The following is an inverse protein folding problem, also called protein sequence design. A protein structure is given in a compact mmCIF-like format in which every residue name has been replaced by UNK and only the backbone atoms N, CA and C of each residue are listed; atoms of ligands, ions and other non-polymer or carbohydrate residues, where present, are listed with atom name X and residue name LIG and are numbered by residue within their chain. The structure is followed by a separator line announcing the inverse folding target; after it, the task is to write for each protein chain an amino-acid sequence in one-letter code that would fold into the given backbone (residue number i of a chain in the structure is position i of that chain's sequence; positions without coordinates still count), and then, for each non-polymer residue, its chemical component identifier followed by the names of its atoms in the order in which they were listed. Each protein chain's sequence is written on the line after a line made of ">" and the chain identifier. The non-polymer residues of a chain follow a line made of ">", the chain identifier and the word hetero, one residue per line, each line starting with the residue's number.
data_IF_151378710541
#
_entry.id   IF_151378710541
#
_cell.length_a   1.000
_cell.length_b   1.000
_cell.length_c   1.000
_cell.angle_alpha   90.00
_cell.angle_beta   90.00
_cell.angle_gamma   90.00
#
_symmetry.space_group_name_H-M   'P 1'
#
loop_
_entity.id
_entity.type
_entity.pdbx_description
1 polymer ?
#
# COMPACT_ATOMS: atom_id res chain seq x y z
N UNK A 1 9.78 3.59 27.86
CA UNK A 1 8.86 3.94 27.64
C UNK A 1 9.08 2.81 25.69
N UNK A 2 8.73 1.85 25.62
CA UNK A 2 8.82 1.16 24.42
C UNK A 2 7.25 -0.16 24.86
N UNK A 3 6.36 0.60 24.26
CA UNK A 3 5.00 -0.13 23.91
C UNK A 3 4.03 0.98 23.10
N UNK A 4 4.73 0.95 21.43
CA UNK A 4 4.02 1.44 20.57
C UNK A 4 4.11 0.77 19.20
N UNK A 5 4.67 -0.15 19.15
CA UNK A 5 5.11 -0.73 18.02
C UNK A 5 4.46 -2.04 18.30
N UNK A 6 4.74 -2.89 19.18
CA UNK A 6 4.13 -4.28 19.67
C UNK A 6 2.83 -4.89 18.82
N UNK A 7 2.16 -4.31 18.22
CA UNK A 7 1.02 -4.62 17.22
C UNK A 7 0.58 -4.30 15.47
N UNK A 8 1.75 -3.33 15.35
CA UNK A 8 1.36 -2.99 13.90
C UNK A 8 2.54 -3.36 13.03
N UNK A 9 1.49 -3.98 12.00
CA UNK A 9 1.66 -5.08 10.80
C UNK A 9 2.93 -4.19 10.47
N UNK A 10 4.16 -5.19 9.77
CA UNK A 10 5.65 -5.20 9.80
C UNK A 10 5.86 -4.14 8.32
N UNK A 11 5.16 -3.65 7.28
CA UNK A 11 4.67 -3.43 6.21
C UNK A 11 4.83 -1.39 7.08
N UNK A 12 3.65 -1.83 7.57
CA UNK A 12 3.50 -0.41 7.91
C UNK A 12 4.37 0.32 8.79
N UNK A 13 5.11 -0.09 9.51
CA UNK A 13 6.43 0.40 10.01
C UNK A 13 7.23 0.78 8.95
N UNK A 14 7.60 -0.19 8.07
CA UNK A 14 8.66 0.34 6.32
C UNK A 14 7.73 1.49 6.07
N UNK A 15 6.93 1.30 5.44
CA UNK A 15 6.13 2.66 5.39
C UNK A 15 6.48 4.05 6.27
N UNK A 16 5.95 3.93 7.73
CA UNK A 16 6.07 4.86 8.31
C UNK A 16 7.55 5.31 8.60
N UNK A 17 8.36 4.74 8.49
CA UNK A 17 9.97 5.02 8.68
C UNK A 17 10.60 5.81 7.38
N UNK A 18 10.00 6.19 6.60
CA UNK A 18 9.93 6.57 5.58
C UNK A 18 9.47 7.82 5.53
N UNK A 19 8.28 7.95 6.20
CA UNK A 19 7.60 9.38 6.13
C UNK A 19 8.26 10.13 7.59
N UNK A 20 8.41 12.04 6.75
CA UNK A 20 8.94 12.64 7.97
C UNK A 20 7.79 13.30 8.60
N UNK A 21 8.55 13.44 9.92
CA UNK A 21 7.21 14.07 11.33
C UNK A 21 6.31 14.98 10.91
N UNK A 22 5.51 15.84 11.33
CA UNK A 22 4.99 17.04 10.96
C UNK A 22 4.27 16.99 9.65
N UNK A 23 4.64 15.60 8.13
CA UNK A 23 4.33 15.93 6.83
C UNK A 23 2.58 15.88 7.02
N UNK A 24 2.50 16.62 5.55
CA UNK A 24 0.79 15.94 5.27
C UNK A 24 0.17 14.76 4.80
N UNK A 25 -0.65 14.00 5.22
CA UNK A 25 -0.19 12.59 4.60
C UNK A 25 -1.41 11.92 3.88
N UNK A 26 -1.69 11.81 2.84
CA UNK A 26 -3.26 11.15 2.31
C UNK A 26 -3.04 9.93 2.67
N UNK A 27 -3.92 9.45 3.00
CA UNK A 27 -4.08 7.38 3.19
C UNK A 27 -5.47 7.10 2.27
N UNK A 28 -4.75 6.58 0.59
CA UNK A 28 -6.01 5.82 0.06
C UNK A 28 -6.68 4.68 0.40
N UNK A 29 -7.35 4.38 0.62
CA UNK A 29 -7.86 2.87 0.99
C UNK A 29 -7.40 2.43 2.45
N UNK A 30 -7.66 3.46 3.10
CA UNK A 30 -7.10 3.76 4.64
C UNK A 30 -7.38 2.55 5.43
N UNK A 31 -8.09 1.61 5.13
CA UNK A 31 -9.20 0.22 6.09
C UNK A 31 -9.34 1.15 7.25
N UNK A 32 -8.82 0.36 8.79
CA UNK A 32 -9.11 0.98 10.18
C UNK A 32 -8.00 1.97 10.05
N UNK A 33 -7.54 2.20 9.59
CA UNK A 33 -6.69 4.14 9.90
C UNK A 33 -5.55 3.41 10.63
N UNK A 34 -4.88 2.07 10.50
CA UNK A 34 -3.76 2.01 11.84
C UNK A 34 -2.53 2.59 11.08
N UNK A 35 -1.93 2.80 10.01
CA UNK A 35 -1.23 3.50 9.69
C UNK A 35 -0.97 5.32 10.04
N UNK A 36 -2.53 5.50 9.49
CA UNK A 36 -2.79 6.72 9.96
C UNK A 36 -2.64 7.65 11.27
N UNK A 37 -3.30 6.00 11.95
CA UNK A 37 -3.09 6.58 13.58
C UNK A 37 -1.71 6.51 14.31
N UNK A 38 -0.91 5.56 13.53
CA UNK A 38 0.41 5.25 14.34
C UNK A 38 1.42 6.60 13.80
N UNK A 39 0.95 7.09 12.56
CA UNK A 39 1.51 8.40 12.32
C UNK A 39 1.11 9.64 12.89
N UNK A 40 0.02 9.57 12.93
CA UNK A 40 -0.28 10.77 14.09
C UNK A 40 0.09 10.94 15.49
N UNK A 41 -0.01 9.51 16.24
CA UNK A 41 0.33 9.81 17.04
C UNK A 41 1.83 9.74 17.44
N UNK A 42 2.70 8.73 16.41
CA UNK A 42 4.57 8.95 16.82
C UNK A 42 5.16 9.91 15.74
N UNK A 43 4.28 10.71 15.06
CA UNK A 43 5.24 11.53 14.14
C UNK A 43 4.49 12.69 13.70
N UNK A 44 3.43 12.87 14.33
CA UNK A 44 2.35 14.23 14.79
C UNK A 44 1.89 14.77 13.16
N UNK A 45 1.82 14.14 12.29
CA UNK A 45 1.76 14.33 10.94
C UNK A 45 -0.02 14.78 10.88
N UNK A 46 -0.13 15.32 9.78
CA UNK A 46 -1.72 15.99 9.32
C UNK A 46 -2.08 14.80 8.39
N UNK A 47 -2.52 13.61 8.75
CA UNK A 47 -3.55 13.02 8.63
C UNK A 47 -4.94 13.19 7.82
N UNK A 48 -5.12 12.51 6.48
CA UNK A 48 -6.25 12.42 5.80
C UNK A 48 -6.71 11.08 5.61
N UNK A 49 -7.81 10.67 5.47
CA UNK A 49 -7.74 9.42 4.87
C UNK A 49 -9.15 8.82 3.63
N UNK A 50 -9.24 8.21 2.86
CA UNK A 50 -10.10 7.86 2.19
C UNK A 50 -10.51 6.31 2.11
N UNK A 51 -11.68 6.39 2.61
CA UNK A 51 -11.92 4.70 2.35
C UNK A 51 -13.53 4.92 1.96
N UNK A 52 -13.86 3.56 1.52
CA UNK A 52 -15.05 3.23 0.44
C UNK A 52 -16.43 2.55 1.46
N UNK A 53 -15.66 1.30 2.42
CA UNK A 53 -16.55 1.15 3.49
C UNK A 53 -16.73 2.10 4.57
N UNK A 54 -17.69 2.20 4.50
CA UNK A 54 -18.76 2.72 5.80
C UNK A 54 -18.29 2.17 7.59
N UNK A 55 -17.56 1.22 7.89
CA UNK A 55 -17.55 0.48 9.12
C UNK A 55 -16.16 1.10 9.34
N UNK A 56 -15.51 0.61 8.69
CA UNK A 56 -13.98 1.63 8.77
C UNK A 56 -13.83 2.61 8.72
N UNK A 57 -14.45 3.00 8.29
CA UNK A 57 -14.50 5.00 8.21
C UNK A 57 -14.72 5.34 9.53
N UNK A 58 -16.08 4.31 10.21
CA UNK A 58 -16.68 4.34 11.83
C UNK A 58 -15.15 4.52 12.19
N UNK A 59 -14.86 3.55 12.89
CA UNK A 59 -13.56 3.05 13.38
C UNK A 59 -12.39 3.84 12.89
N UNK A 60 -11.99 4.24 12.06
CA UNK A 60 -11.17 5.99 11.85
C UNK A 60 -11.85 7.16 12.63
N UNK A 61 -12.97 7.32 12.49
CA UNK A 61 -13.42 8.69 13.04
C UNK A 61 -13.52 8.22 14.82
N UNK A 62 -13.17 7.06 15.10
CA UNK A 62 -13.76 6.51 17.00
C UNK A 62 -12.23 6.68 17.12
N UNK A 63 -11.04 6.46 16.34
CA UNK A 63 -9.58 7.32 16.53
C UNK A 63 -9.34 8.50 16.36
N UNK A 64 -10.22 9.00 16.39
CA UNK A 64 -9.94 10.66 16.12
C UNK A 64 -9.04 10.87 14.70
N UNK A 65 -9.34 10.48 13.78
CA UNK A 65 -8.49 10.48 12.37
C UNK A 65 -9.78 11.17 11.67
N UNK A 66 -9.09 12.10 10.56
CA UNK A 66 -9.49 12.75 9.45
C UNK A 66 -9.80 11.99 8.34
N UNK A 67 -10.96 11.42 8.00
CA UNK A 67 -11.32 10.56 7.08
C UNK A 67 -12.74 10.64 6.18
N UNK A 68 -12.74 10.47 5.12
CA UNK A 68 -13.66 11.24 4.12
C UNK A 68 -14.21 9.40 3.79
N UNK A 69 -15.38 9.47 3.68
CA UNK A 69 -15.93 7.92 2.89
C UNK A 69 -16.50 8.27 1.23
N UNK A 70 -15.80 7.70 0.37
CA UNK A 70 -15.95 7.82 -0.42
C UNK A 70 -14.74 6.60 -1.39
N UNK A 71 -14.72 6.77 -3.06
CA UNK A 71 -14.19 6.06 -4.19
C UNK A 71 -13.03 6.90 -4.18
N UNK A 72 -11.51 6.28 -4.20
CA UNK A 72 -10.49 6.63 -3.99
C UNK A 72 -9.67 7.75 -4.98
N UNK A 73 -10.58 6.78 -6.21
CA UNK A 73 -10.76 7.42 -7.79
C UNK A 73 -11.19 8.17 -8.07
N UNK A 74 -12.49 8.73 -7.19
CA UNK A 74 -13.04 10.22 -7.50
C UNK A 74 -12.23 11.24 -6.84
N UNK A 75 -12.73 11.05 -5.29
CA UNK A 75 -12.46 11.81 -3.82
C UNK A 75 -10.70 12.40 -4.29
N UNK A 76 -9.60 11.35 -4.49
CA UNK A 76 -8.73 12.16 -4.83
C UNK A 76 -9.05 13.34 -5.98
N UNK A 77 -9.37 13.56 -6.76
CA UNK A 77 -9.54 14.42 -7.70
C UNK A 77 -9.72 16.34 -7.16
N UNK A 78 -10.42 16.07 -5.93
CA UNK A 78 -11.04 17.66 -5.28
C UNK A 78 -9.52 18.05 -4.74
N UNK A 79 -8.30 17.36 -4.42
CA UNK A 79 -7.33 18.13 -3.76
C UNK A 79 -6.86 18.71 -4.53
N UNK A 80 -6.06 20.07 -4.59
CA UNK A 80 -5.06 20.70 -5.26
C UNK A 80 -3.93 20.19 -5.24
N UNK A 81 -3.28 20.39 -6.64
CA UNK A 81 -1.52 19.66 -6.82
C UNK A 81 -0.46 20.05 -5.99
N UNK A 82 0.41 19.30 -5.26
CA UNK A 82 1.13 19.49 -4.44
C UNK A 82 0.61 19.47 -2.87
N UNK A 83 -0.29 19.65 -2.67
CA UNK A 83 -0.60 19.59 -1.24
C UNK A 83 -0.50 18.51 -0.42
N UNK A 84 -0.07 17.72 -0.51
CA UNK A 84 -0.02 16.14 0.61
C UNK A 84 1.66 16.21 -0.10
N UNK A 85 2.45 16.07 1.24
CA UNK A 85 3.99 15.74 0.92
C UNK A 85 4.07 14.33 0.74
N UNK A 86 3.16 13.62 1.42
CA UNK A 86 2.87 11.91 1.51
C UNK A 86 1.60 11.53 0.81
N UNK A 87 1.35 10.90 -0.47
CA UNK A 87 0.11 10.40 -0.80
C UNK A 87 0.28 8.59 -0.34
N UNK A 88 -0.48 8.02 0.12
CA UNK A 88 0.03 6.50 0.53
C UNK A 88 -1.24 5.44 -0.16
N UNK A 89 -1.45 4.02 -0.78
CA UNK A 89 -1.89 3.57 -1.24
C UNK A 89 -0.87 1.99 -0.83
N UNK A 90 -1.61 1.65 0.37
CA UNK A 90 -0.89 0.56 0.79
C UNK A 90 -1.79 -0.41 0.43
N UNK A 91 -1.34 -1.61 -0.30
CA UNK A 91 -2.41 -2.85 -0.58
C UNK A 91 -3.39 -3.07 -0.96
N UNK A 92 -4.03 -1.67 -1.83
CA UNK A 92 -5.10 -1.25 -2.63
C UNK A 92 -4.95 -1.34 -4.02
N UNK A 93 -3.57 -1.07 -4.92
CA UNK A 93 -3.73 -0.84 -5.84
C UNK A 93 -4.32 -2.43 -6.94
N UNK A 94 -4.29 -3.04 -6.33
CA UNK A 94 -4.27 -4.49 -6.93
C UNK A 94 -6.11 -4.79 -7.19
N UNK A 95 -6.54 -3.92 -6.19
CA UNK A 95 -8.13 -4.03 -6.95
C UNK A 95 -8.24 -2.48 -7.46
N UNK A 96 -7.45 -1.82 -7.61
CA UNK A 96 -7.96 -0.33 -8.36
C UNK A 96 -8.42 -0.60 -10.38
N UNK A 97 -9.28 -0.42 -10.51
CA UNK A 97 -9.77 -0.76 -11.80
C UNK A 97 -8.61 -0.06 -13.21
N UNK A 98 -8.35 1.86 -12.95
CA UNK A 98 -7.54 2.32 -13.86
C UNK A 98 -6.25 2.77 -12.82
N UNK A 99 -5.01 1.50 -12.63
CA UNK A 99 -3.82 2.37 -11.97
C UNK A 99 -3.20 3.19 -12.69
N UNK A 100 -3.27 3.54 -13.54
CA UNK A 100 -2.37 4.93 -14.40
C UNK A 100 -2.85 5.72 -14.04
N UNK A 101 -4.02 6.12 -14.24
CA UNK A 101 -4.91 7.12 -13.97
C UNK A 101 -4.90 7.39 -12.29
N UNK A 102 -5.00 6.10 -11.32
CA UNK A 102 -5.15 6.80 -9.55
C UNK A 102 -3.20 7.13 -9.69
N UNK A 103 -2.33 6.44 -9.84
CA UNK A 103 -0.91 7.10 -9.87
C UNK A 103 -0.62 8.03 -10.29
N UNK A 104 -0.98 8.77 -11.76
CA UNK A 104 -0.80 9.94 -12.17
C UNK A 104 -1.59 10.98 -11.30
N UNK A 105 -2.72 10.74 -10.22
CA UNK A 105 -3.58 11.45 -9.42
C UNK A 105 -2.86 12.11 -8.33
N UNK A 106 -2.29 11.09 -7.58
CA UNK A 106 -1.58 10.74 -6.45
C UNK A 106 -0.20 11.25 -6.91
N UNK A 107 0.64 11.57 -7.95
CA UNK A 107 1.56 12.45 -8.42
C UNK A 107 1.07 13.51 -8.73
N UNK A 108 0.02 13.87 -9.17
CA UNK A 108 -0.41 15.64 -9.20
C UNK A 108 -0.49 16.14 -7.73
N UNK A 109 -1.23 15.43 -6.81
CA UNK A 109 -1.93 15.94 -5.06
C UNK A 109 -0.45 16.01 -4.24
N UNK A 110 0.39 14.79 -4.51
CA UNK A 110 1.46 14.58 -3.61
C UNK A 110 2.95 14.77 -4.14
N UNK A 111 3.75 15.61 -3.13
CA UNK A 111 5.23 15.82 -3.40
C UNK A 111 6.00 14.20 -3.90
N UNK A 112 5.27 13.27 -2.92
CA UNK A 112 5.63 11.64 -3.36
C UNK A 112 4.26 11.00 -2.65
N UNK A 113 4.69 9.72 -3.53
CA UNK A 113 3.30 8.42 -3.43
C UNK A 113 4.47 7.09 -2.87
N UNK A 114 3.69 6.48 -2.06
CA UNK A 114 4.10 5.43 -1.22
C UNK A 114 3.16 4.44 -1.93
N UNK A 115 3.45 3.51 -2.14
CA UNK A 115 2.98 2.09 -3.05
C UNK A 115 3.36 0.72 -2.62
N UNK A 116 2.47 -0.32 -2.07
CA UNK A 116 2.59 -1.35 -1.83
C UNK A 116 1.62 -2.22 -2.13
N UNK A 117 1.78 -3.35 -2.49
CA UNK A 117 1.21 -4.14 -3.31
C UNK A 117 1.56 -5.88 -2.89
N UNK A 118 0.68 -7.26 -3.07
CA UNK A 118 1.20 -8.40 -2.59
C UNK A 118 2.27 -8.39 -4.09
N UNK A 119 3.01 -9.53 -4.18
CA UNK A 119 3.97 -9.99 -5.68
C UNK A 119 3.71 -11.28 -5.80
N UNK A 120 2.62 -11.17 -6.89
CA UNK A 120 1.50 -12.12 -7.38
C UNK A 120 3.04 -13.15 -7.79
N UNK A 121 4.43 -12.92 -8.01
CA UNK A 121 5.00 -13.79 -8.91
C UNK A 121 5.67 -14.42 -7.60
N UNK A 122 5.33 -14.18 -6.43
CA UNK A 122 6.29 -15.39 -5.89
C UNK A 122 6.42 -16.72 -5.85
N UNK A 123 7.56 -17.34 -5.85
CA UNK A 123 7.97 -18.69 -5.66
C UNK A 123 7.13 -20.06 -5.79
N UNK A 124 6.31 -19.49 -4.36
CA UNK A 124 5.57 -20.11 -3.85
C UNK A 124 3.65 -20.51 -4.73
N UNK A 125 3.33 -19.42 -5.64
CA UNK A 125 2.45 -19.03 -6.57
C UNK A 125 2.80 -19.56 -7.90
N UNK A 126 3.99 -19.74 -8.60
CA UNK A 126 4.91 -20.14 -9.30
C UNK A 126 4.75 -21.91 -9.51
N UNK A 127 4.91 -22.28 -8.11
CA UNK A 127 4.94 -23.66 -7.96
C UNK A 127 3.73 -24.42 -8.32
N UNK A 128 3.23 -23.48 -7.32
CA UNK A 128 1.22 -24.39 -7.24
C UNK A 128 0.74 -24.15 -8.62
N UNK A 129 0.85 -22.86 -9.21
CA UNK A 129 0.40 -23.22 -10.83
C UNK A 129 0.97 -24.03 -11.63
N UNK A 130 2.28 -24.21 -11.11
CA UNK A 130 2.85 -25.26 -12.60
C UNK A 130 2.60 -26.68 -11.79
N UNK A 131 2.32 -26.83 -10.89
CA UNK A 131 2.06 -28.25 -10.07
C UNK A 131 0.78 -28.97 -10.19
N UNK A 132 -0.40 -28.05 -9.80
CA UNK A 132 -1.82 -27.88 -9.90
C UNK A 132 -2.18 -27.72 -10.82
N UNK A 133 -1.87 -26.90 -12.05
CA UNK A 133 -2.37 -26.20 -13.07
C UNK A 133 -3.87 -25.47 -13.00
N UNK A 134 -4.06 -25.04 -11.18
CA UNK A 134 -5.16 -24.23 -10.55
C UNK A 134 -4.42 -23.04 -10.23
N UNK A 135 -5.81 -21.64 -10.39
CA UNK A 135 -5.26 -20.51 -10.06
C UNK A 135 -5.13 -20.50 -8.28
N UNK A 136 -3.75 -20.27 -8.11
CA UNK A 136 -3.21 -20.39 -6.64
C UNK A 136 -4.07 -19.70 -5.81
N UNK A 137 -4.57 -20.16 -5.00
CA UNK A 137 -5.12 -19.44 -3.19
C UNK A 137 -4.17 -19.41 -2.00
N UNK A 138 -3.58 -18.72 -1.53
CA UNK A 138 -2.55 -18.70 -1.05
C UNK A 138 -3.05 -17.36 0.74
N UNK A 139 -2.06 -17.07 1.33
CA UNK A 139 -2.33 -16.82 2.49
C UNK A 139 -2.66 -15.10 2.08
N UNK A 140 -1.59 -14.42 1.15
CA UNK A 140 -1.93 -13.23 0.92
C UNK A 140 -3.24 -12.91 -0.54
N UNK A 141 -3.52 -14.31 -0.48
CA UNK A 141 -4.65 -14.19 -2.07
C UNK A 141 -5.36 -15.11 -1.35
N UNK A 142 -6.43 -15.18 -0.10
CA UNK A 142 -7.27 -16.02 0.12
C UNK A 142 -8.87 -16.35 -0.28
N UNK A 143 -8.50 -16.03 -1.83
CA UNK A 143 -9.80 -15.85 -2.96
C UNK A 143 -9.85 -16.98 -3.65
N UNK A 144 -10.85 -17.63 -3.75
CA UNK A 144 -11.05 -17.92 -5.37
C UNK A 144 -11.35 -17.10 -6.84
N UNK A 145 -10.66 -17.83 -8.16
CA UNK A 145 -10.60 -16.75 -9.39
C UNK A 145 -11.52 -15.88 -9.67
N UNK A 146 -13.25 -16.45 -9.42
CA UNK A 146 -14.40 -16.04 -9.29
C UNK A 146 -14.90 -15.21 -8.54
N UNK A 147 -14.10 -14.79 -7.11
CA UNK A 147 -14.72 -14.19 -5.68
C UNK A 147 -13.55 -13.23 -5.44
N UNK A 148 -12.54 -12.99 -5.80
CA UNK A 148 -11.74 -12.59 -5.89
C UNK A 148 -11.56 -10.59 -5.70
N UNK A 149 -11.33 -9.81 -4.62
CA UNK A 149 -11.46 -8.33 -5.36
C UNK A 149 -10.07 -7.71 -5.93
N UNK A 150 -9.17 -8.68 -6.09
CA UNK A 150 -7.81 -8.31 -6.87
C UNK A 150 -8.00 -8.85 -8.11
N UNK A 151 -8.56 -7.57 -8.92
CA UNK A 151 -8.43 -7.98 -10.16
C UNK A 151 -6.94 -7.47 -10.74
N UNK A 152 -6.04 -7.18 -10.44
CA UNK A 152 -4.54 -6.96 -11.29
C UNK A 152 -3.58 -8.13 -10.28
N UNK A 153 -2.86 -8.95 -11.46
CA UNK A 153 -2.07 -9.77 -11.12
C UNK A 153 -0.93 -8.61 -11.00
N UNK A 154 -0.30 -8.74 -10.51
CA UNK A 154 1.13 -7.46 -10.04
C UNK A 154 2.37 -7.58 -9.81
N UNK A 155 3.51 -7.59 -10.14
CA UNK A 155 4.82 -8.14 -9.88
C UNK A 155 5.67 -7.05 -9.80
N UNK A 156 6.22 -7.26 -8.64
CA UNK A 156 7.99 -5.91 -8.26
C UNK A 156 8.18 -5.84 -9.24
N UNK A 157 8.75 -6.44 -10.55
CA UNK A 157 9.44 -6.22 -11.93
C UNK A 157 8.13 -5.00 -12.31
N UNK A 158 7.18 -5.98 -12.37
CA UNK A 158 5.84 -5.21 -13.90
C UNK A 158 5.87 -3.78 -12.97
N UNK A 159 5.35 -3.45 -11.96
CA UNK A 159 5.21 -2.04 -11.09
C UNK A 159 6.74 -1.22 -11.09
N UNK A 160 8.07 -1.89 -11.36
CA UNK A 160 9.34 -1.27 -11.61
C UNK A 160 8.94 -0.51 -13.40
N UNK A 161 8.77 -1.30 -14.02
CA UNK A 161 8.95 -0.88 -15.54
C UNK A 161 7.73 0.22 -16.00
N UNK A 162 6.76 -0.21 -14.86
CA UNK A 162 5.19 0.38 -15.09
C UNK A 162 5.69 2.20 -14.70
N UNK A 163 6.38 2.58 -13.22
CA UNK A 163 6.69 3.85 -12.88
C UNK A 163 7.68 4.35 -14.18
N UNK A 164 8.70 3.74 -14.15
CA UNK A 164 9.86 3.96 -15.75
C UNK A 164 9.06 4.69 -16.64
N UNK A 165 7.82 3.75 -16.88
CA UNK A 165 6.97 4.64 -18.23
C UNK A 165 6.11 5.47 -17.86
N UNK A 166 5.79 5.78 -16.97
CA UNK A 166 5.24 6.83 -16.56
C UNK A 166 5.70 8.24 -16.11
N UNK A 167 7.38 7.82 -16.79
CA UNK A 167 8.21 9.25 -15.85
C UNK A 167 8.58 9.18 -14.79
N UNK A 168 8.03 8.86 -13.85
CA UNK A 168 8.36 9.09 -12.20
C UNK A 168 9.41 8.28 -12.05
N UNK A 169 10.06 8.72 -11.05
CA UNK A 169 11.23 7.97 -9.83
C UNK A 169 11.15 7.01 -8.56
N UNK A 170 11.63 6.23 -9.01
CA UNK A 170 11.55 5.47 -7.66
C UNK A 170 12.62 5.86 -6.75
N UNK A 171 12.60 6.44 -5.33
CA UNK A 171 13.31 6.98 -4.82
C UNK A 171 13.39 6.10 -3.10
N UNK A 172 12.54 5.20 -2.78
CA UNK A 172 12.86 3.92 -2.49
C UNK A 172 12.16 2.65 -2.44
N UNK A 173 12.40 2.02 -2.56
CA UNK A 173 11.74 0.16 -2.34
C UNK A 173 12.59 -0.15 -1.35
N UNK A 174 11.61 -1.39 -0.90
CA UNK A 174 11.49 -2.45 -0.32
C UNK A 174 10.83 -3.80 -0.93
N UNK A 175 11.59 -4.87 -0.71
CA UNK A 175 10.67 -6.13 -0.78
C UNK A 175 10.75 -6.85 0.04
N UNK A 176 9.50 -7.38 0.84
CA UNK A 176 9.57 -7.94 2.16
C UNK A 176 9.10 -9.07 1.83
N UNK A 177 8.99 -9.84 3.03
CA UNK A 177 8.29 -11.06 3.32
C UNK A 177 7.88 -11.44 4.35
N UNK A 178 6.51 -11.34 4.88
CA UNK A 178 5.63 -11.47 6.23
C UNK A 178 5.88 -12.72 6.53
N UNK A 179 6.14 -13.08 8.09
CA UNK A 179 6.08 -13.92 8.68
C UNK A 179 4.87 -13.11 9.92
N UNK A 180 4.49 -14.24 10.97
CA UNK A 180 3.68 -14.21 12.20
C UNK A 180 2.76 -13.65 12.21
N UNK A 181 1.66 -13.62 11.34
CA UNK A 181 0.28 -13.07 11.33
C UNK A 181 0.70 -11.03 10.27
N UNK A 182 1.68 -11.53 9.91
CA UNK A 182 2.19 -10.06 9.20
C UNK A 182 2.88 -9.15 10.55
N UNK A 183 3.11 -9.27 11.69
CA UNK A 183 3.88 -8.49 12.80
C UNK A 183 5.10 -8.81 12.47
N UNK A 184 6.04 -9.81 11.90
CA UNK A 184 7.03 -10.09 11.31
C UNK A 184 7.68 -9.78 9.94
N UNK A 185 8.54 -9.54 9.82
CA UNK A 185 9.02 -9.94 8.36
C UNK A 185 10.43 -9.39 7.97
N UNK A 186 11.09 -9.73 6.82
CA UNK A 186 12.50 -9.41 6.28
C UNK A 186 12.55 -9.20 5.13
N UNK A 187 13.32 -8.24 4.71
CA UNK A 187 13.63 -7.50 3.95
C UNK A 187 14.33 -8.31 2.82
N UNK A 188 14.06 -8.66 1.65
CA UNK A 188 14.30 -9.60 0.65
C UNK A 188 15.38 -8.83 -0.22
N UNK A 189 16.90 -9.01 -0.34
CA UNK A 189 17.74 -8.56 -1.33
C UNK A 189 18.22 -9.35 -2.79
N UNK A 190 18.14 -10.62 -2.01
CA UNK A 190 18.26 -11.68 -3.21
C UNK A 190 17.06 -11.80 -4.01
N UNK A 191 17.39 -11.33 -5.55
CA UNK A 191 16.01 -12.15 -6.31
C UNK A 191 14.10 -11.58 -5.80
N UNK A 192 14.47 -10.34 -5.45
CA UNK A 192 13.22 -9.81 -4.74
C UNK A 192 11.87 -10.55 -5.57
N UNK A 193 12.29 -10.69 -6.54
CA UNK A 193 10.55 -10.80 -7.35
C UNK A 193 10.62 -12.18 -7.22
N UNK A 194 11.35 -13.08 -6.72
CA UNK A 194 11.12 -14.53 -6.51
C UNK A 194 10.59 -14.89 -4.84
N UNK A 195 11.48 -14.31 -4.34
CA UNK A 195 11.57 -14.47 -2.72
C UNK A 195 10.49 -13.17 -2.03
N UNK A 196 10.27 -12.24 -2.19
CA UNK A 196 9.17 -11.38 -1.53
C UNK A 196 7.95 -11.72 -1.92
N UNK A 197 7.14 -11.03 -0.72
CA UNK A 197 5.45 -11.36 -1.07
C UNK A 197 4.97 -10.02 -0.78
N UNK A 198 5.58 -9.05 -0.53
CA UNK A 198 5.02 -7.43 -0.70
C UNK A 198 6.10 -6.61 -1.62
N UNK A 199 5.97 -6.00 -2.09
CA UNK A 199 6.91 -4.85 -2.78
C UNK A 199 6.08 -3.52 -2.04
N UNK A 200 7.09 -2.56 -1.54
CA UNK A 200 6.90 -1.10 -1.13
C UNK A 200 7.64 -0.15 -2.04
N UNK A 201 7.28 0.68 -2.52
CA UNK A 201 7.96 1.86 -3.21
C UNK A 201 7.36 3.36 -2.59
N UNK A 202 8.27 3.93 -2.90
CA UNK A 202 8.15 5.14 -2.78
C UNK A 202 8.72 6.18 -4.02
N UNK A 203 7.87 6.61 -4.19
CA UNK A 203 8.29 7.50 -6.28
C UNK A 203 7.76 8.85 -5.90
N UNK A 204 8.18 9.60 -6.25
CA UNK A 204 8.11 11.03 -7.37
C UNK A 204 8.75 10.93 -8.65
N UNK A 205 8.57 12.74 -8.59
CA UNK A 205 8.66 13.60 -9.84
C UNK A 205 10.29 13.45 -9.98
#
# INVERSE_FOLDING_TARGET
>A
MKSGVENTRYDLGIIASWIKPESRVLGLGCGEGELLYFLKMQKQVKETGIEIKEDRVRTCIEKGLSVLQGDINEEILDYPSGYFDYVILSQTLQQVFEPESLICSMMKIGKKAIVSFPNFCHWRIRMQLLFSGNVPVTKELPYEWYNTPNIRVLSIKDFRRFIEKLNFRIFKEAAIVLRDMNQNGDIVTFYPNLFATYGIFMIGK
#
